data_IF_776389982491
#
_entry.id   IF_776389982491
#
_cell.length_a   1.000
_cell.length_b   1.000
_cell.length_c   1.000
_cell.angle_alpha   90.00
_cell.angle_beta   90.00
_cell.angle_gamma   90.00
#
_symmetry.space_group_name_H-M   'P 1'
#
loop_
_entity.id
_entity.type
_entity.pdbx_description
1 polymer ?
#
# COMPACT_ATOMS: atom_id res chain seq x y z
N UNK A 1 -6.48 6.85 -10.08
CA UNK A 1 -6.76 6.69 -8.88
C UNK A 1 -5.27 6.93 -7.76
N UNK A 2 -5.40 7.82 -7.13
CA UNK A 2 -4.25 7.55 -6.06
C UNK A 2 -4.65 7.06 -4.78
N UNK A 3 -3.91 5.75 -4.21
CA UNK A 3 -4.10 5.45 -2.83
C UNK A 3 -3.14 5.59 -2.25
N UNK A 4 -3.59 5.63 -1.05
CA UNK A 4 -2.52 5.72 0.44
C UNK A 4 -1.87 4.21 0.10
N UNK A 5 -0.56 4.20 0.15
CA UNK A 5 0.18 3.26 0.58
C UNK A 5 0.94 3.64 2.19
N UNK A 6 0.99 2.60 3.20
CA UNK A 6 1.77 2.90 3.85
C UNK A 6 2.93 1.66 4.22
N UNK A 7 4.33 2.12 4.16
CA UNK A 7 5.32 1.73 4.45
C UNK A 7 5.89 1.36 5.83
N UNK A 8 6.53 0.51 6.37
CA UNK A 8 6.40 0.32 7.52
C UNK A 8 8.13 -0.87 7.59
N UNK A 9 8.95 -0.15 8.20
CA UNK A 9 10.17 -1.17 8.66
C UNK A 9 9.70 -2.08 9.65
N UNK A 10 10.22 -3.26 9.02
CA UNK A 10 10.26 -4.93 9.39
C UNK A 10 11.67 -4.92 10.67
N UNK A 11 12.21 -6.24 10.98
CA UNK A 11 13.58 -6.49 11.28
C UNK A 11 14.35 -6.61 10.78
N UNK A 12 13.60 -7.57 9.15
CA UNK A 12 14.91 -7.29 8.02
C UNK A 12 14.39 -7.08 6.81
N UNK A 13 13.68 -6.03 6.64
CA UNK A 13 13.09 -5.64 5.36
C UNK A 13 11.86 -4.38 5.94
N UNK A 14 11.13 -4.09 4.14
CA UNK A 14 10.04 -3.22 4.53
C UNK A 14 9.21 -3.89 4.02
N UNK A 15 7.98 -3.57 5.01
CA UNK A 15 6.63 -3.98 4.09
C UNK A 15 5.68 -2.61 3.74
N UNK A 16 4.53 -2.75 2.81
CA UNK A 16 4.21 -1.96 2.42
C UNK A 16 2.41 -2.93 2.24
N UNK A 17 1.54 -2.06 2.54
CA UNK A 17 0.50 -2.28 2.48
C UNK A 17 -0.58 -0.87 2.03
N UNK A 18 -1.99 -1.61 1.22
CA UNK A 18 -2.70 -0.44 0.96
C UNK A 18 -3.74 -0.70 1.78
N UNK A 19 -4.38 0.88 2.66
CA UNK A 19 -5.63 0.37 3.35
C UNK A 19 -6.76 -0.05 2.42
N UNK A 20 -6.93 0.57 1.27
CA UNK A 20 -8.09 0.74 0.69
C UNK A 20 -8.11 -0.68 -0.40
N UNK A 21 -7.41 -1.54 0.07
CA UNK A 21 -7.43 -2.76 -0.44
C UNK A 21 -7.06 -3.42 -0.24
N UNK A 22 -7.69 -4.18 0.86
CA UNK A 22 -7.43 -5.71 1.73
C UNK A 22 -6.82 -6.50 1.14
N UNK A 23 -6.06 -6.78 1.38
CA UNK A 23 -4.93 -7.94 1.05
C UNK A 23 -3.50 -7.86 -0.09
N UNK A 24 -3.87 -6.58 -0.22
CA UNK A 24 -2.54 -5.66 -1.43
C UNK A 24 -1.91 -5.57 -0.01
N UNK A 25 -0.70 -6.19 -0.21
CA UNK A 25 0.45 -6.05 0.48
C UNK A 25 2.12 -6.41 -0.13
N UNK A 26 2.91 -6.31 0.14
CA UNK A 26 4.05 -6.46 -0.46
C UNK A 26 5.68 -6.45 0.54
N UNK A 27 6.54 -7.17 0.28
CA UNK A 27 8.16 -6.48 1.26
C UNK A 27 9.20 -6.51 0.38
N UNK A 28 10.18 -5.66 0.64
CA UNK A 28 11.07 -5.10 -0.12
C UNK A 28 12.41 -4.99 0.80
N UNK A 29 13.33 -4.90 0.33
CA UNK A 29 14.99 -4.83 0.91
C UNK A 29 15.02 -3.02 1.48
N UNK A 30 14.43 -2.15 0.99
CA UNK A 30 14.94 -0.83 0.93
C UNK A 30 13.16 -0.32 0.53
N UNK A 31 13.12 1.27 1.38
CA UNK A 31 11.75 1.73 1.22
C UNK A 31 11.51 1.94 -0.31
N UNK A 32 12.79 2.35 -1.04
CA UNK A 32 12.57 2.79 -2.17
C UNK A 32 11.88 1.58 -3.42
N UNK A 33 12.34 0.13 -3.10
CA UNK A 33 12.52 -1.17 -3.65
C UNK A 33 10.46 -1.62 -2.92
N UNK A 34 10.31 -1.57 -1.80
CA UNK A 34 9.11 -1.32 -1.28
C UNK A 34 8.13 -0.80 -1.93
N UNK A 35 8.24 0.76 -2.37
CA UNK A 35 7.24 1.43 -3.45
C UNK A 35 6.96 0.84 -4.79
N UNK A 36 8.28 0.50 -5.00
CA UNK A 36 8.02 0.08 -6.62
C UNK A 36 7.51 -1.24 -6.30
N UNK A 37 7.27 -2.58 -5.52
CA UNK A 37 6.72 -3.14 -5.35
C UNK A 37 5.21 -3.31 -5.31
N UNK A 38 4.97 -2.45 -4.62
CA UNK A 38 3.38 -1.92 -4.41
C UNK A 38 3.04 -1.16 -4.87
N UNK A 39 3.58 -0.68 -6.02
CA UNK A 39 2.86 0.05 -7.16
C UNK A 39 2.70 -1.27 -8.23
N UNK A 40 3.88 -2.20 -8.27
CA UNK A 40 3.03 -3.11 -8.98
C UNK A 40 1.85 -4.27 -8.61
N UNK A 41 1.96 -4.23 -6.98
CA UNK A 41 0.99 -4.86 -6.54
C UNK A 41 -0.77 -4.45 -6.61
N UNK A 42 -0.29 -3.40 -6.45
CA UNK A 42 -1.79 -2.66 -6.84
C UNK A 42 -2.21 -2.88 -8.40
N UNK A 43 -1.25 -2.74 -9.10
CA UNK A 43 -2.31 -2.98 -11.05
C UNK A 43 -2.43 -4.13 -10.69
N UNK A 44 -1.64 -5.32 -10.17
CA UNK A 44 -1.89 -6.54 -10.33
C UNK A 44 -3.35 -6.79 -9.37
N UNK A 45 -3.82 -6.15 -8.42
CA UNK A 45 -4.39 -6.32 -7.82
C UNK A 45 -5.91 -6.16 -8.06
N UNK A 46 -5.90 -4.66 -8.59
CA UNK A 46 -6.62 -4.33 -9.36
C UNK A 46 -7.51 -4.78 -10.32
N UNK A 47 -6.66 -5.16 -11.22
CA UNK A 47 -6.58 -6.17 -12.94
C UNK A 47 -7.31 -7.74 -11.97
N UNK A 48 -7.31 -8.46 -10.82
CA UNK A 48 -7.40 -9.52 -10.44
C UNK A 48 -9.28 -9.11 -10.22
N UNK A 49 -9.10 -7.93 -9.76
CA UNK A 49 -10.84 -7.44 -8.83
C UNK A 49 -11.49 -7.52 -10.49
N UNK A 50 -10.95 -6.94 -11.36
CA UNK A 50 -12.16 -6.91 -13.00
C UNK A 50 -12.02 -7.93 -13.32
N UNK A 51 -11.34 -9.10 -13.12
CA UNK A 51 -11.41 -10.05 -13.86
C UNK A 51 -12.46 -10.85 -13.59
N UNK A 52 -12.34 -10.84 -11.98
CA UNK A 52 -13.51 -11.87 -11.46
C UNK A 52 -14.90 -10.60 -11.36
N UNK A 53 -14.70 -9.84 -11.93
CA UNK A 53 -16.38 -8.94 -12.10
C UNK A 53 -16.22 -8.33 -10.51
N UNK A 54 -15.37 -8.35 -9.70
CA UNK A 54 -15.68 -7.35 -7.97
C UNK A 54 -14.92 -5.84 -8.70
N UNK A 55 -15.97 -5.40 -7.71
CA UNK A 55 -15.91 -3.98 -7.50
C UNK A 55 -14.50 -3.34 -7.33
N UNK A 56 -13.64 -2.01 -7.92
CA UNK A 56 -12.50 -1.93 -7.61
C UNK A 56 -12.67 -0.58 -6.42
N UNK A 57 -12.51 -0.65 -5.04
CA UNK A 57 -12.67 0.41 -3.91
C UNK A 57 -11.83 1.28 -4.74
N UNK A 58 -13.06 2.76 -4.06
CA UNK A 58 -12.55 4.01 -4.56
C UNK A 58 -11.23 4.69 -3.59
N UNK A 59 -10.15 5.42 -3.89
CA UNK A 59 -9.21 5.84 -2.89
C UNK A 59 -10.14 6.75 -2.04
N UNK A 60 -9.80 6.17 -0.84
CA UNK A 60 -11.18 6.95 0.35
C UNK A 60 -9.85 7.54 1.62
N UNK A 61 -9.13 6.51 1.87
CA UNK A 61 -7.23 7.13 2.47
C UNK A 61 -6.83 7.92 2.18
N UNK A 62 -6.76 8.99 3.42
CA UNK A 62 -5.48 10.30 3.39
C UNK A 62 -4.38 10.13 4.54
N UNK A 63 -3.33 10.54 3.64
CA UNK A 63 -1.89 10.54 4.46
C UNK A 63 -1.84 11.68 5.17
N UNK A 64 -1.80 11.65 6.26
CA UNK A 64 -1.54 12.96 7.13
C UNK A 64 -0.57 12.59 8.14
N UNK A 65 0.68 13.61 8.64
CA UNK A 65 1.58 13.44 9.30
C UNK A 65 1.17 14.43 10.78
N UNK A 66 1.01 13.88 12.00
CA UNK A 66 0.80 14.63 12.94
C UNK A 66 2.15 14.27 13.97
N UNK A 67 2.89 15.78 13.95
CA UNK A 67 3.76 16.48 14.78
C UNK A 67 3.45 16.29 16.06
N UNK A 68 3.80 15.53 17.30
CA UNK A 68 3.60 14.99 18.43
C UNK A 68 4.24 15.42 19.75
N UNK A 69 4.44 16.80 20.96
CA UNK A 69 5.25 17.29 21.13
C UNK A 69 5.10 16.33 22.38
N UNK A 70 6.51 15.10 22.42
CA UNK A 70 6.80 14.27 23.03
C UNK A 70 7.36 14.67 24.70
N UNK A 71 6.94 14.28 26.06
CA UNK A 71 7.37 14.97 27.17
C UNK A 71 8.41 14.31 27.15
#
# INVERSE_FOLDING_TARGET
>A
MKYAVVLEKAANNWCAYVPDLPGCVTTGRTPRDTRRLIEEAIEFHIEGLRLHGEPVPEPSAIVDNVEVRAA
#
